data_IF_665646252396
#
_entry.id   IF_665646252396
#
_cell.length_a   1.000
_cell.length_b   1.000
_cell.length_c   1.000
_cell.angle_alpha   90.00
_cell.angle_beta   90.00
_cell.angle_gamma   90.00
#
_symmetry.space_group_name_H-M   'P 1'
#
loop_
_entity.id
_entity.type
_entity.pdbx_description
1 polymer ?
#
# COMPACT_ATOMS: atom_id res chain seq x y z
N UNK A 1 -23.74 13.42 10.10
CA UNK A 1 -22.69 13.82 10.03
C UNK A 1 -21.78 12.69 9.30
N UNK A 2 -20.81 13.10 8.37
CA UNK A 2 -20.04 11.87 7.61
C UNK A 2 -18.53 12.51 8.20
N UNK A 3 -17.74 11.07 8.23
CA UNK A 3 -16.42 11.31 8.44
C UNK A 3 -15.68 10.51 7.18
N UNK A 4 -14.54 11.29 6.64
CA UNK A 4 -13.59 11.09 5.39
C UNK A 4 -12.77 10.50 5.82
N UNK A 5 -12.50 8.94 5.88
CA UNK A 5 -11.62 8.31 5.94
C UNK A 5 -10.40 7.93 4.65
N UNK A 6 -9.55 8.20 4.90
CA UNK A 6 -8.34 7.96 3.99
C UNK A 6 -7.24 6.89 4.99
N UNK A 7 -7.04 6.16 4.32
CA UNK A 7 -6.07 4.83 4.31
C UNK A 7 -4.96 4.98 3.75
N UNK A 8 -3.94 5.06 3.71
CA UNK A 8 -2.86 5.25 3.35
C UNK A 8 -1.69 4.11 3.95
N UNK A 9 -1.20 3.44 2.81
CA UNK A 9 0.05 1.67 2.57
C UNK A 9 0.84 2.23 2.07
N UNK A 10 1.78 1.58 2.41
CA UNK A 10 3.26 1.86 1.59
C UNK A 10 3.47 0.27 0.80
N UNK A 11 3.15 -0.05 -0.55
CA UNK A 11 3.65 -1.54 -0.57
C UNK A 11 5.14 -1.29 -1.02
N UNK A 12 5.19 -2.87 -0.85
CA UNK A 12 6.92 -2.78 -1.48
C UNK A 12 7.33 -4.76 -1.77
N UNK A 13 7.76 -4.13 -3.47
CA UNK A 13 7.83 -5.89 -4.07
C UNK A 13 9.99 -5.55 -4.01
N UNK A 14 10.06 -6.72 -3.20
CA UNK A 14 11.17 -7.03 -3.54
C UNK A 14 11.71 -8.36 -4.67
N UNK A 15 12.77 -8.38 -5.70
CA UNK A 15 12.87 -9.12 -6.66
C UNK A 15 14.23 -9.82 -5.98
N UNK A 16 14.26 -11.82 -6.41
CA UNK A 16 15.12 -12.14 -5.89
C UNK A 16 16.57 -11.98 -6.79
N UNK A 17 15.74 -11.50 -8.37
CA UNK A 17 17.07 -11.21 -8.98
C UNK A 17 16.16 -9.98 -9.90
N UNK A 18 17.32 -9.35 -10.64
CA UNK A 18 17.01 -8.03 -11.83
C UNK A 18 15.66 -8.38 -12.65
N UNK A 19 14.73 -7.44 -12.22
CA UNK A 19 13.61 -7.74 -13.08
C UNK A 19 13.91 -7.20 -14.32
N UNK A 20 13.32 -7.99 -15.22
CA UNK A 20 13.44 -7.83 -17.22
C UNK A 20 13.30 -6.17 -17.28
N UNK A 21 13.60 -5.91 -18.89
CA UNK A 21 13.37 -4.63 -19.34
C UNK A 21 11.62 -4.03 -19.15
N UNK A 22 11.08 -5.23 -19.73
CA UNK A 22 9.61 -4.80 -19.86
C UNK A 22 9.15 -5.02 -18.10
N UNK A 23 9.34 -5.83 -17.43
CA UNK A 23 8.55 -5.41 -15.69
C UNK A 23 9.08 -4.35 -15.24
N UNK A 24 10.31 -3.44 -15.40
CA UNK A 24 10.73 -2.23 -15.16
C UNK A 24 10.16 -1.14 -15.60
N UNK A 25 9.74 -1.23 -16.65
CA UNK A 25 8.99 -0.26 -17.67
C UNK A 25 7.29 -0.08 -16.98
N UNK A 26 6.70 -1.51 -17.02
CA UNK A 26 5.38 -1.88 -16.32
C UNK A 26 5.58 -1.07 -14.93
N UNK A 27 6.00 -1.64 -14.03
CA UNK A 27 6.46 -0.85 -12.56
C UNK A 27 6.84 0.79 -12.70
N UNK A 28 7.85 1.63 -13.64
CA UNK A 28 7.84 2.75 -12.94
C UNK A 28 6.17 3.45 -14.44
N UNK A 29 5.71 2.67 -14.83
CA UNK A 29 4.51 3.11 -15.57
C UNK A 29 3.42 3.22 -14.81
N UNK A 30 3.26 1.96 -13.55
CA UNK A 30 2.20 2.05 -12.42
C UNK A 30 2.69 3.03 -11.28
N UNK A 31 4.06 3.59 -11.39
CA UNK A 31 4.02 4.74 -9.92
C UNK A 31 5.02 4.25 -9.28
N UNK A 32 5.53 2.84 -9.76
CA UNK A 32 6.24 2.43 -8.83
C UNK A 32 7.61 2.88 -8.79
N UNK A 33 8.61 3.25 -7.53
CA UNK A 33 9.80 3.82 -7.52
C UNK A 33 10.97 2.92 -6.76
N UNK A 34 12.38 3.22 -7.19
CA UNK A 34 13.07 1.58 -6.68
C UNK A 34 13.76 2.45 -6.18
N UNK A 35 13.97 2.08 -5.02
CA UNK A 35 15.45 2.53 -3.93
C UNK A 35 16.83 1.62 -3.96
N UNK A 36 17.28 1.03 -5.01
CA UNK A 36 17.96 0.04 -4.44
C UNK A 36 18.09 -1.17 -4.13
N UNK A 37 16.92 -1.28 -3.00
CA UNK A 37 16.69 -2.78 -2.51
C UNK A 37 15.01 -3.32 -3.16
N UNK A 38 14.00 -2.26 -3.13
CA UNK A 38 12.78 -2.57 -3.46
C UNK A 38 12.12 -1.68 -4.18
N UNK A 39 11.18 -2.11 -4.98
CA UNK A 39 10.33 -1.69 -5.62
C UNK A 39 9.08 -0.93 -4.25
N UNK A 40 8.69 0.13 -4.22
CA UNK A 40 7.67 0.92 -3.40
C UNK A 40 6.86 1.81 -4.03
N UNK A 41 5.71 1.91 -3.23
CA UNK A 41 5.10 2.87 -3.94
C UNK A 41 4.03 2.93 -2.98
N UNK A 42 3.22 4.38 -2.66
CA UNK A 42 2.28 4.57 -1.99
C UNK A 42 0.74 4.77 -2.26
N UNK A 43 -0.12 3.77 -1.81
CA UNK A 43 -1.41 4.00 -2.04
C UNK A 43 -2.12 4.11 -0.87
N UNK A 44 -2.91 5.08 -1.23
CA UNK A 44 -4.04 6.19 -0.88
C UNK A 44 -5.40 5.67 -1.38
N UNK A 45 -6.42 5.28 -0.22
CA UNK A 45 -7.85 4.79 -0.56
C UNK A 45 -8.89 5.64 0.33
N UNK A 46 -9.18 6.83 -0.33
CA UNK A 46 -10.19 7.67 0.80
C UNK A 46 -11.58 6.35 0.20
N UNK A 47 -12.42 7.04 1.72
CA UNK A 47 -13.78 6.60 1.78
C UNK A 47 -14.48 7.59 1.97
N UNK A 48 -15.63 7.96 2.08
CA UNK A 48 -17.18 8.51 2.92
C UNK A 48 -17.26 7.27 3.57
N UNK A 49 -17.42 7.61 4.86
CA UNK A 49 -18.13 6.41 5.92
C UNK A 49 -18.65 7.42 6.95
N UNK A 50 -20.16 6.47 6.93
CA UNK A 50 -21.29 7.04 7.95
C UNK A 50 -20.43 7.22 9.81
N UNK A 51 -21.07 8.20 10.37
CA UNK A 51 -20.50 8.66 11.51
C UNK A 51 -20.61 7.29 12.69
N UNK A 52 -21.47 6.65 12.25
CA UNK A 52 -21.93 5.50 12.84
C UNK A 52 -20.63 4.23 12.86
N UNK A 53 -20.17 4.32 11.77
CA UNK A 53 -19.06 3.51 11.51
C UNK A 53 -17.34 3.95 12.31
N UNK A 54 -17.34 5.23 12.64
CA UNK A 54 -16.76 5.40 13.74
C UNK A 54 -15.96 4.75 15.01
N UNK A 55 -16.44 3.79 15.64
CA UNK A 55 -15.92 2.76 16.28
C UNK A 55 -14.47 1.78 15.56
N UNK A 56 -15.90 1.52 14.13
CA UNK A 56 -14.98 0.13 13.28
C UNK A 56 -13.63 1.06 12.75
N UNK A 57 -13.71 2.14 12.50
CA UNK A 57 -12.13 3.33 12.06
C UNK A 57 -11.25 3.24 12.89
N UNK A 58 -12.17 3.14 14.18
CA UNK A 58 -10.30 3.67 14.97
C UNK A 58 -9.63 2.14 16.01
N UNK A 59 -10.96 0.83 15.43
CA UNK A 59 -9.99 -0.15 15.52
C UNK A 59 -9.32 -0.91 15.37
N UNK A 60 -8.13 -0.93 15.91
CA UNK A 60 -6.40 -0.87 15.44
C UNK A 60 -6.52 -2.17 14.62
N UNK A 61 -6.58 -2.13 13.40
CA UNK A 61 -6.20 -3.21 12.47
C UNK A 61 -5.05 -4.11 12.89
N UNK A 62 -4.99 -5.40 13.50
CA UNK A 62 -3.76 -5.74 13.81
C UNK A 62 -3.18 -6.06 12.18
N UNK A 63 -2.08 -5.88 12.47
CA UNK A 63 -1.10 -5.67 10.70
C UNK A 63 -0.96 -6.88 10.87
N UNK A 64 -1.09 -8.23 10.21
CA UNK A 64 -0.24 -9.65 10.29
C UNK A 64 0.89 -8.95 9.29
N UNK A 65 1.79 -8.69 10.33
CA UNK A 65 3.32 -8.24 9.64
C UNK A 65 3.79 -9.83 8.95
N UNK A 66 3.56 -9.97 7.82
CA UNK A 66 3.63 -11.16 6.64
C UNK A 66 5.31 -11.68 7.37
N UNK A 67 5.18 -12.98 8.11
CA UNK A 67 6.01 -13.37 8.90
C UNK A 67 6.45 -14.01 7.26
N UNK A 68 7.79 -13.47 6.33
CA UNK A 68 8.67 -14.30 5.58
C UNK A 68 9.29 -14.55 6.29
N UNK A 69 9.36 -16.12 6.56
CA UNK A 69 10.15 -17.36 6.83
C UNK A 69 11.22 -18.02 6.29
#
# INVERSE_FOLDING_TARGET
>A
MQIVHRTSHTEKLAFTAKPDHATRKALTAAGWRYNGLHWWRNVNHTAIKKAKDLPAILTPIDQPEAATA
#
